data_IF_089417297398
#
_entry.id   IF_089417297398
#
_cell.length_a   1.000
_cell.length_b   1.000
_cell.length_c   1.000
_cell.angle_alpha   90.00
_cell.angle_beta   90.00
_cell.angle_gamma   90.00
#
_symmetry.space_group_name_H-M   'P 1'
#
loop_
_entity.id
_entity.type
_entity.pdbx_description
1 polymer ?
#
# COMPACT_ATOMS: atom_id res chain seq x y z
N UNK A 1 -5.96 -12.82 8.25
CA UNK A 1 -4.31 -11.27 8.79
C UNK A 1 -5.19 -10.42 8.95
N UNK A 2 -6.02 -9.38 8.10
CA UNK A 2 -6.71 -8.16 8.18
C UNK A 2 -7.18 -8.02 9.60
N UNK A 3 -8.45 -9.26 10.28
CA UNK A 3 -8.67 -9.49 11.42
C UNK A 3 -8.21 -9.71 12.28
N UNK A 4 -7.07 -10.30 12.27
CA UNK A 4 -5.79 -10.61 13.25
C UNK A 4 -5.18 -9.67 13.62
N UNK A 5 -5.12 -8.80 12.57
CA UNK A 5 -3.47 -7.76 12.98
C UNK A 5 -4.12 -6.06 12.57
N UNK A 6 -5.12 -6.17 12.84
CA UNK A 6 -6.25 -4.74 12.96
C UNK A 6 -5.81 -3.94 13.83
N UNK A 7 -5.27 -4.30 15.04
CA UNK A 7 -4.68 -2.63 15.51
C UNK A 7 -2.86 -2.20 15.44
N UNK A 8 -2.42 -3.40 15.14
CA UNK A 8 -0.89 -3.51 14.54
C UNK A 8 -1.52 -2.09 12.77
N UNK A 9 -2.25 -2.84 12.38
CA UNK A 9 -2.31 -2.00 11.20
C UNK A 9 -2.88 -0.63 11.43
N UNK A 10 -3.66 -0.33 12.35
CA UNK A 10 -4.25 1.19 12.57
C UNK A 10 -2.95 1.87 13.13
N UNK A 11 -1.76 1.13 13.76
CA UNK A 11 -0.70 1.89 14.52
C UNK A 11 0.47 2.68 13.04
N UNK A 12 -0.08 2.38 11.76
CA UNK A 12 0.74 2.35 11.44
C UNK A 12 0.97 3.91 10.54
N UNK A 13 2.28 4.73 10.41
CA UNK A 13 1.76 6.17 9.83
C UNK A 13 1.24 5.83 8.51
N UNK A 14 1.54 5.17 8.02
CA UNK A 14 0.97 5.04 6.57
C UNK A 14 1.22 3.21 5.97
N UNK A 15 0.04 3.34 5.18
CA UNK A 15 0.12 1.72 4.77
C UNK A 15 -0.24 1.84 2.96
N UNK A 16 0.65 1.76 1.87
CA UNK A 16 0.24 1.54 0.38
C UNK A 16 0.79 0.47 0.10
N UNK A 17 0.27 -0.16 -0.90
CA UNK A 17 0.64 -1.10 -1.87
C UNK A 17 -0.26 -0.74 -3.55
N UNK A 18 0.85 -1.05 -4.00
CA UNK A 18 0.42 -1.51 -5.51
C UNK A 18 0.46 -2.78 -6.61
N UNK A 19 -0.19 -2.94 -7.46
CA UNK A 19 -0.26 -4.25 -8.38
C UNK A 19 -0.46 -3.93 -9.36
N UNK A 20 0.13 -4.49 -10.45
CA UNK A 20 -0.02 -4.58 -12.19
C UNK A 20 -1.49 -5.26 -12.60
N UNK A 21 -2.16 -4.68 -12.74
CA UNK A 21 -3.33 -4.67 -13.66
C UNK A 21 -3.44 -6.40 -14.22
N UNK A 22 -1.86 -6.70 -15.36
CA UNK A 22 -1.96 -7.93 -15.67
C UNK A 22 -1.24 -8.58 -14.75
N UNK A 23 -1.09 -8.57 -13.65
CA UNK A 23 -0.64 -9.26 -12.52
C UNK A 23 -1.30 -10.85 -12.24
N UNK A 24 -1.04 -11.82 -12.31
CA UNK A 24 -1.51 -13.09 -11.36
C UNK A 24 -1.88 -12.59 -10.42
N UNK A 25 -1.41 -11.55 -9.38
CA UNK A 25 -1.73 -11.28 -8.30
C UNK A 25 -2.72 -10.22 -7.69
N UNK A 26 -3.42 -9.71 -9.30
CA UNK A 26 -4.00 -8.53 -9.24
C UNK A 26 -5.89 -8.92 -8.54
N UNK A 27 -6.22 -10.67 -8.56
CA UNK A 27 -7.34 -11.08 -7.25
C UNK A 27 -7.24 -10.72 -6.18
N UNK A 28 -5.98 -11.57 -5.44
CA UNK A 28 -5.95 -11.04 -4.12
C UNK A 28 -5.12 -10.10 -3.86
N UNK A 29 -4.76 -8.70 -4.37
CA UNK A 29 -4.63 -7.49 -3.90
C UNK A 29 -5.94 -6.83 -3.78
N UNK A 30 -6.74 -7.03 -4.60
CA UNK A 30 -8.25 -6.19 -4.82
C UNK A 30 -8.75 -6.92 -3.61
N UNK A 31 -8.69 -8.17 -3.40
CA UNK A 31 -9.35 -8.49 -2.22
C UNK A 31 -8.95 -8.56 -0.85
N UNK A 32 -7.59 -8.25 -0.85
CA UNK A 32 -7.13 -7.22 0.61
C UNK A 32 -7.23 -5.96 0.58
N UNK A 33 -7.31 -5.07 -0.41
CA UNK A 33 -7.99 -3.78 -0.39
C UNK A 33 -9.11 -3.56 0.09
N UNK A 34 -10.09 -4.31 -0.91
CA UNK A 34 -11.79 -4.39 -0.09
C UNK A 34 -11.89 -5.00 1.59
N UNK A 35 -11.39 -5.91 2.23
CA UNK A 35 -11.05 -6.33 3.55
C UNK A 35 -10.39 -4.74 4.50
N UNK A 36 -9.07 -4.33 3.96
CA UNK A 36 -8.70 -3.13 4.76
C UNK A 36 -10.12 -1.87 5.29
N UNK A 37 -11.03 -1.78 3.65
CA UNK A 37 -11.41 -1.10 3.96
C UNK A 37 -12.87 -1.53 4.47
N UNK A 38 -13.31 -2.47 4.51
CA UNK A 38 -14.17 -3.11 5.12
C UNK A 38 -13.66 -3.04 7.24
N UNK A 39 -12.83 -3.05 7.49
CA UNK A 39 -12.01 -2.77 8.35
C UNK A 39 -11.84 -1.43 9.03
N UNK A 40 -12.36 -0.47 8.01
CA UNK A 40 -12.12 0.87 8.23
C UNK A 40 -10.20 1.31 8.66
N UNK A 41 -9.58 0.27 7.56
CA UNK A 41 -7.84 0.67 7.87
C UNK A 41 -7.37 1.99 6.87
N UNK A 42 -6.96 2.63 7.32
CA UNK A 42 -6.18 3.86 6.27
C UNK A 42 -5.60 3.31 5.14
N UNK A 43 -5.53 3.01 4.09
CA UNK A 43 -4.43 2.11 3.15
C UNK A 43 -4.83 3.29 1.45
N UNK A 44 -3.87 3.11 0.62
CA UNK A 44 -3.47 3.70 -0.31
C UNK A 44 -2.96 2.70 -1.28
N UNK A 45 -4.58 1.77 -2.31
CA UNK A 45 -4.46 0.94 -3.10
C UNK A 45 -4.19 1.54 -4.61
N UNK A 46 -2.54 1.01 -5.47
CA UNK A 46 -3.24 1.48 -6.80
C UNK A 46 -2.78 0.25 -7.79
N UNK A 47 -3.64 0.59 -8.70
CA UNK A 47 -3.77 -0.15 -10.19
C UNK A 47 -2.67 0.20 -11.03
N UNK A 48 -1.94 -0.68 -11.93
CA UNK A 48 -1.23 0.43 -13.00
C UNK A 48 -1.28 -0.60 -14.23
N UNK A 49 -0.58 -0.39 -15.76
CA UNK A 49 -0.63 -1.55 -16.75
C UNK A 49 0.53 -2.05 -16.66
N UNK A 50 0.82 -3.09 -16.01
CA UNK A 50 2.27 -3.86 -15.75
C UNK A 50 1.72 -4.91 -15.71
N UNK A 51 2.61 -6.07 -15.89
CA UNK A 51 2.60 -7.47 -15.90
C UNK A 51 3.74 -7.43 -14.16
N UNK A 52 4.17 -8.55 -13.54
CA UNK A 52 4.12 -9.04 -12.03
C UNK A 52 6.06 -8.60 -12.50
N UNK A 53 6.56 -7.65 -11.34
CA UNK A 53 7.93 -6.97 -11.47
C UNK A 53 8.04 -6.12 -12.34
N UNK A 54 7.33 -5.46 -13.83
CA UNK A 54 7.61 -4.90 -14.22
C UNK A 54 7.25 -3.06 -13.61
N UNK A 55 8.12 -2.07 -14.04
CA UNK A 55 7.91 -1.22 -13.48
C UNK A 55 7.85 -1.07 -12.35
N UNK A 56 8.61 -1.57 -11.57
CA UNK A 56 8.90 -1.19 -10.14
C UNK A 56 9.66 -0.22 -9.66
N UNK A 57 11.28 -0.21 -10.37
CA UNK A 57 11.44 1.29 -10.07
C UNK A 57 11.20 2.27 -10.58
N UNK A 58 10.46 2.19 -11.71
CA UNK A 58 9.67 3.72 -11.84
C UNK A 58 8.74 3.74 -10.62
N UNK A 59 7.62 3.06 -10.84
CA UNK A 59 7.11 3.06 -9.33
C UNK A 59 7.52 3.66 -8.11
N UNK A 60 8.60 3.02 -7.94
CA UNK A 60 9.26 2.74 -5.99
C UNK A 60 9.86 4.52 -6.52
N UNK A 61 10.15 5.03 -7.43
CA UNK A 61 10.71 6.53 -7.71
C UNK A 61 9.10 7.85 -7.93
N UNK A 62 8.49 6.87 -8.30
CA UNK A 62 7.46 8.02 -8.51
C UNK A 62 5.84 8.25 -7.42
N UNK A 63 5.87 7.12 -6.84
CA UNK A 63 4.87 6.80 -6.17
C UNK A 63 5.16 6.44 -4.38
N UNK A 64 6.26 5.42 -4.57
CA UNK A 64 6.75 4.49 -3.22
C UNK A 64 7.26 6.19 -2.52
N UNK A 65 8.55 6.09 -2.62
CA UNK A 65 9.76 7.17 -2.28
C UNK A 65 8.92 8.83 -1.79
N UNK A 66 7.70 9.39 -2.74
CA UNK A 66 6.69 10.23 -2.61
C UNK A 66 5.95 9.74 -1.33
N UNK A 67 5.32 9.08 -1.12
CA UNK A 67 4.63 8.52 -0.25
C UNK A 67 5.31 8.21 1.11
N UNK A 68 6.61 7.45 1.02
CA UNK A 68 7.00 7.91 2.41
C UNK A 68 7.31 9.31 2.75
N UNK A 69 7.39 9.96 1.96
CA UNK A 69 8.08 11.63 2.54
C UNK A 69 6.87 12.34 3.07
N UNK A 70 6.15 11.70 2.35
CA UNK A 70 4.47 12.53 2.76
C UNK A 70 4.41 11.82 4.38
N UNK A 71 4.75 10.69 4.55
CA UNK A 71 4.22 9.91 5.70
C UNK A 71 5.21 9.95 6.86
N UNK A 72 6.19 9.71 6.91
CA UNK A 72 7.55 10.11 7.76
C UNK A 72 7.58 11.12 8.01
N UNK A 73 6.67 11.59 8.59
CA UNK A 73 6.95 12.89 9.60
C UNK A 73 7.70 12.44 10.85
N UNK A 74 9.08 12.59 10.80
CA UNK A 74 9.75 12.67 11.84
C UNK A 74 9.50 13.83 13.13
N UNK A 75 9.39 12.96 14.40
CA UNK A 75 8.91 14.17 15.56
C UNK A 75 10.40 14.95 15.31
N UNK A 76 10.80 16.36 15.34
CA UNK A 76 11.59 16.46 16.07
C UNK A 76 11.94 16.55 17.40
N UNK A 77 13.24 15.91 17.29
CA UNK A 77 13.44 14.98 19.00
C UNK A 77 13.69 16.30 19.56
N UNK A 78 13.10 17.09 20.81
CA UNK A 78 13.12 18.37 21.34
C UNK A 78 14.55 17.88 22.22
#
# INVERSE_FOLDING_TARGET
MVDTHKAALRSLNGFRFDCGRVDFLIGANRALAEKLKQANIPHQYDEYDARHGEKRNLRLEQEVLPFFSRMLKFEEKK
#
